data_IF_137119822654
#
_entry.id   IF_137119822654
#
_cell.length_a   1.000
_cell.length_b   1.000
_cell.length_c   1.000
_cell.angle_alpha   90.00
_cell.angle_beta   90.00
_cell.angle_gamma   90.00
#
_symmetry.space_group_name_H-M   'P 1'
#
loop_
_entity.id
_entity.type
_entity.pdbx_description
1 polymer ?
#
# COMPACT_ATOMS: atom_id res chain seq x y z
N UNK A 1 27.66 19.05 8.05
CA UNK A 1 26.93 17.96 7.25
C UNK A 1 26.68 16.91 7.91
N UNK A 2 25.48 16.73 7.90
CA UNK A 2 24.60 15.14 8.30
C UNK A 2 24.52 14.21 7.15
N UNK A 3 25.07 13.19 6.84
CA UNK A 3 25.27 12.45 5.72
C UNK A 3 23.60 11.96 5.58
N UNK A 4 22.59 12.33 5.08
CA UNK A 4 21.74 11.75 4.48
C UNK A 4 22.41 10.20 4.28
N UNK A 5 22.04 9.28 5.36
CA UNK A 5 21.97 7.95 4.98
C UNK A 5 20.60 7.67 4.83
N UNK A 6 20.23 7.03 3.38
CA UNK A 6 18.72 6.74 3.10
C UNK A 6 17.89 6.51 4.11
N UNK A 7 17.22 6.50 4.04
CA UNK A 7 15.82 6.01 5.18
C UNK A 7 15.81 4.44 4.95
N UNK A 8 15.97 4.26 3.82
CA UNK A 8 15.96 2.81 3.10
C UNK A 8 16.64 1.90 3.54
N UNK A 9 18.33 2.30 4.45
CA UNK A 9 18.95 1.77 5.03
C UNK A 9 18.53 1.09 6.28
N UNK A 10 18.09 1.96 7.14
CA UNK A 10 17.82 2.46 8.19
C UNK A 10 16.09 1.18 8.86
N UNK A 11 14.85 1.31 7.69
CA UNK A 11 14.15 0.61 7.69
C UNK A 11 14.72 -1.09 7.28
N UNK A 12 15.49 -1.42 7.01
CA UNK A 12 16.37 -2.70 6.80
C UNK A 12 16.70 -3.62 8.43
N UNK A 13 16.99 -2.40 9.21
CA UNK A 13 17.43 -3.25 10.34
C UNK A 13 16.03 -3.14 11.05
N UNK A 14 15.34 -2.60 10.67
CA UNK A 14 13.76 -2.91 12.00
C UNK A 14 13.08 -3.77 10.69
N UNK A 15 13.20 -4.40 9.68
CA UNK A 15 12.02 -4.81 9.33
C UNK A 15 12.31 -6.59 9.32
N UNK A 16 10.94 -7.21 10.07
CA UNK A 16 10.91 -9.04 10.23
C UNK A 16 11.33 -9.58 9.14
N UNK A 17 12.60 -10.54 9.41
CA UNK A 17 12.74 -11.19 8.47
C UNK A 17 11.88 -12.27 7.58
N UNK A 18 11.08 -12.77 8.60
CA UNK A 18 9.59 -13.87 8.22
C UNK A 18 8.50 -13.02 7.80
N UNK A 19 8.29 -11.94 7.74
CA UNK A 19 7.04 -11.18 7.29
C UNK A 19 7.40 -10.01 6.59
N UNK A 20 8.78 -9.58 6.28
CA UNK A 20 9.61 -8.54 5.58
C UNK A 20 8.47 -7.29 5.32
N UNK A 21 7.61 -6.78 7.17
CA UNK A 21 7.14 -5.46 7.61
C UNK A 21 8.23 -5.12 8.65
N UNK A 22 7.92 -4.15 8.63
CA UNK A 22 8.42 -3.27 9.73
C UNK A 22 8.44 -4.17 11.10
N UNK A 23 8.83 -4.03 12.39
CA UNK A 23 8.96 -5.26 13.37
C UNK A 23 7.88 -4.75 13.86
N UNK A 24 6.59 -5.53 14.36
CA UNK A 24 5.47 -5.18 15.81
C UNK A 24 5.47 -5.94 16.63
N UNK A 25 5.89 -5.30 17.60
CA UNK A 25 6.38 -5.81 19.33
C UNK A 25 7.31 -6.79 18.90
N UNK A 26 8.28 -6.08 18.72
CA UNK A 26 9.82 -7.22 18.01
C UNK A 26 10.30 -7.83 19.46
N UNK A 27 10.27 -9.02 19.26
CA UNK A 27 11.18 -9.98 20.01
C UNK A 27 12.59 -10.27 19.76
N UNK A 28 13.25 -10.71 20.74
CA UNK A 28 14.74 -10.80 20.51
C UNK A 28 14.89 -11.86 21.07
N UNK A 29 15.80 -12.90 20.12
CA UNK A 29 16.09 -14.41 20.29
C UNK A 29 17.33 -14.38 20.75
N UNK A 30 17.88 -15.69 21.87
CA UNK A 30 18.86 -15.91 22.23
C UNK A 30 20.21 -15.69 21.67
N UNK A 31 20.35 -15.88 20.07
CA UNK A 31 21.25 -15.02 19.33
C UNK A 31 21.46 -13.89 18.95
N UNK A 32 20.55 -12.86 19.38
CA UNK A 32 20.31 -11.72 19.29
C UNK A 32 19.61 -11.32 17.99
N UNK A 33 18.87 -11.78 17.11
CA UNK A 33 18.10 -11.85 16.26
C UNK A 33 16.74 -10.95 16.89
N UNK A 34 15.94 -10.10 15.89
CA UNK A 34 14.79 -9.90 16.58
C UNK A 34 13.74 -10.01 15.52
N UNK A 35 12.30 -10.34 15.65
CA UNK A 35 11.39 -10.30 14.91
C UNK A 35 10.34 -9.73 15.20
N UNK A 36 9.04 -9.76 14.96
CA UNK A 36 7.46 -9.57 15.46
C UNK A 36 7.63 -10.63 16.40
N UNK A 37 6.69 -10.44 16.97
CA UNK A 37 6.24 -11.54 18.50
C UNK A 37 5.57 -12.59 17.48
N UNK A 38 4.37 -12.29 16.90
CA UNK A 38 4.04 -13.18 15.93
C UNK A 38 4.71 -14.29 15.60
N UNK A 39 5.15 -13.35 14.14
CA UNK A 39 6.02 -14.41 13.66
C UNK A 39 7.11 -15.53 14.06
N UNK A 40 7.60 -14.87 15.08
CA UNK A 40 8.75 -15.90 15.82
C UNK A 40 7.98 -16.74 16.66
N UNK A 41 6.80 -16.48 17.28
CA UNK A 41 5.71 -17.62 18.17
C UNK A 41 5.37 -18.56 17.00
N UNK A 42 4.91 -18.07 15.97
CA UNK A 42 4.60 -19.45 15.14
C UNK A 42 5.69 -20.32 14.70
N UNK A 43 6.85 -19.57 14.39
CA UNK A 43 8.28 -20.31 14.13
C UNK A 43 8.44 -21.41 15.30
N UNK A 44 8.58 -20.98 15.99
CA UNK A 44 8.55 -21.51 17.99
C UNK A 44 7.26 -22.48 18.22
N UNK A 45 6.48 -22.65 18.02
CA UNK A 45 4.95 -22.90 18.00
C UNK A 45 5.25 -24.61 18.89
N UNK A 46 6.14 -25.32 18.88
CA UNK A 46 6.36 -26.37 19.49
C UNK A 46 7.50 -26.48 20.55
N UNK A 47 7.33 -25.23 21.17
CA UNK A 47 8.14 -24.83 22.59
C UNK A 47 9.68 -24.69 21.80
N UNK A 48 10.45 -24.47 20.44
CA UNK A 48 11.62 -23.82 20.30
C UNK A 48 11.83 -24.27 18.53
N UNK A 49 12.75 -23.35 18.18
CA UNK A 49 12.65 -23.88 16.81
C UNK A 49 14.26 -23.35 16.33
N UNK A 50 14.65 -23.28 15.44
CA UNK A 50 16.16 -22.71 14.59
C UNK A 50 15.88 -20.81 14.33
N UNK A 51 16.59 -20.26 14.47
CA UNK A 51 16.64 -18.71 13.75
C UNK A 51 16.82 -18.54 12.70
N UNK A 52 15.53 -17.70 11.91
CA UNK A 52 15.53 -18.10 10.21
C UNK A 52 16.39 -17.77 9.67
N UNK A 53 17.51 -16.54 10.71
CA UNK A 53 18.68 -15.81 9.80
C UNK A 53 20.18 -16.31 10.09
N UNK A 54 20.32 -16.76 11.22
CA UNK A 54 21.08 -17.90 11.61
C UNK A 54 21.61 -19.27 12.20
N UNK A 55 20.40 -19.59 11.83
CA UNK A 55 20.12 -21.11 12.52
C UNK A 55 20.79 -21.53 13.59
N UNK A 56 20.94 -20.75 14.47
CA UNK A 56 21.04 -21.15 16.12
C UNK A 56 19.63 -21.33 17.01
N UNK A 57 19.61 -22.50 17.54
CA UNK A 57 18.19 -22.89 18.10
C UNK A 57 17.82 -21.72 19.11
N UNK A 58 16.84 -21.89 19.32
CA UNK A 58 16.48 -21.15 20.52
C UNK A 58 14.80 -21.50 20.56
N UNK A 59 14.63 -21.36 22.40
CA UNK A 59 13.55 -21.41 22.88
C UNK A 59 12.07 -20.36 22.82
N UNK A 60 11.39 -20.81 22.43
CA UNK A 60 10.03 -19.77 22.72
C UNK A 60 10.26 -19.06 24.04
N UNK A 61 10.09 -20.01 25.77
CA UNK A 61 9.71 -19.45 26.96
C UNK A 61 11.16 -18.13 26.98
N UNK A 62 12.09 -18.65 25.90
CA UNK A 62 13.62 -17.07 26.14
C UNK A 62 13.07 -16.06 25.49
N UNK A 63 12.14 -15.89 24.99
CA UNK A 63 11.61 -14.70 24.27
C UNK A 63 12.10 -13.14 25.06
N UNK A 64 12.93 -12.59 24.41
CA UNK A 64 12.86 -10.76 25.47
C UNK A 64 12.09 -10.00 24.39
N UNK A 65 11.03 -9.47 24.79
CA UNK A 65 10.58 -7.98 23.72
C UNK A 65 11.91 -6.85 23.69
N UNK A 66 12.28 -6.05 22.70
CA UNK A 66 12.99 -5.75 22.47
C UNK A 66 12.60 -4.62 22.63
N UNK A 67 12.40 -3.37 23.09
CA UNK A 67 11.92 -2.11 23.35
C UNK A 67 12.80 -0.79 22.45
N UNK A 68 14.40 -1.36 22.03
CA UNK A 68 15.02 -0.64 21.39
C UNK A 68 14.87 -0.97 19.61
N UNK A 69 14.83 -1.81 19.79
CA UNK A 69 13.91 -1.87 17.91
C UNK A 69 12.28 -1.09 17.85
N UNK A 70 11.57 -1.55 18.70
CA UNK A 70 10.41 -1.07 18.92
C UNK A 70 10.62 0.72 18.57
N UNK A 71 11.47 1.01 20.03
CA UNK A 71 11.77 3.01 19.74
C UNK A 71 12.13 2.70 18.43
N UNK A 72 13.27 2.06 17.89
CA UNK A 72 13.35 1.82 16.50
C UNK A 72 12.69 2.81 15.45
N UNK A 73 11.65 1.70 15.49
CA UNK A 73 10.51 1.20 14.21
C UNK A 73 9.59 3.13 14.67
N UNK A 74 9.51 3.47 15.98
CA UNK A 74 8.51 4.22 16.18
C UNK A 74 9.22 5.77 15.25
N UNK A 75 10.87 5.31 15.83
CA UNK A 75 11.39 6.99 15.69
C UNK A 75 11.06 7.25 13.82
N UNK A 76 11.22 5.88 13.20
CA UNK A 76 12.03 6.09 11.96
C UNK A 76 10.41 6.46 11.34
N UNK A 77 8.73 5.74 11.56
CA UNK A 77 7.77 6.32 11.79
C UNK A 77 7.52 8.08 12.05
N UNK A 78 7.85 8.77 12.67
CA UNK A 78 7.80 9.83 13.28
C UNK A 78 8.53 10.96 11.97
N UNK A 79 10.37 11.06 11.88
CA UNK A 79 11.06 10.92 10.92
C UNK A 79 10.18 10.86 9.80
N UNK A 80 9.76 10.02 9.38
CA UNK A 80 9.34 9.77 8.18
C UNK A 80 7.76 10.75 7.97
N UNK A 81 7.25 11.02 9.22
CA UNK A 81 6.14 12.15 9.11
C UNK A 81 6.04 13.18 9.28
N UNK A 82 7.56 13.72 9.79
CA UNK A 82 8.21 15.29 10.05
C UNK A 82 8.74 15.86 9.04
N UNK A 83 9.13 14.81 7.74
CA UNK A 83 9.84 15.48 6.39
C UNK A 83 8.28 16.40 5.70
N UNK A 84 8.73 17.49 5.29
CA UNK A 84 7.26 18.10 4.38
C UNK A 84 7.22 17.08 3.15
N UNK A 85 5.67 16.96 3.18
CA UNK A 85 4.32 16.19 2.07
C UNK A 85 5.30 16.59 0.88
N UNK A 86 6.26 15.65 -0.11
CA UNK A 86 5.59 15.69 -1.52
C UNK A 86 4.69 16.15 -1.88
N UNK A 87 4.93 17.56 -2.51
CA UNK A 87 3.16 17.44 -2.90
C UNK A 87 2.21 17.19 -3.79
N UNK A 88 2.82 15.29 -4.50
CA UNK A 88 2.44 14.55 -5.59
C UNK A 88 2.50 13.27 -5.04
N UNK A 89 2.32 13.05 -3.33
CA UNK A 89 2.14 11.25 -2.92
C UNK A 89 3.20 10.42 -3.58
N UNK A 90 4.48 10.81 -4.18
CA UNK A 90 5.05 10.01 -4.56
C UNK A 90 6.15 8.85 -3.57
N UNK A 91 5.98 9.29 -2.32
CA UNK A 91 6.03 8.31 -1.36
C UNK A 91 5.59 7.53 -0.27
N UNK A 92 5.70 6.06 -0.32
CA UNK A 92 5.04 5.80 0.63
C UNK A 92 4.68 6.23 1.89
N UNK A 93 3.48 6.13 2.62
CA UNK A 93 3.48 6.65 3.97
C UNK A 93 3.86 5.91 5.21
N UNK A 94 4.32 4.98 5.24
CA UNK A 94 5.14 3.95 6.02
C UNK A 94 6.55 4.23 5.93
N UNK A 95 6.91 3.89 4.77
CA UNK A 95 8.30 3.54 4.81
C UNK A 95 9.12 5.13 4.53
N UNK A 96 8.45 6.07 3.64
CA UNK A 96 8.97 7.30 3.04
C UNK A 96 9.90 6.81 2.21
N UNK A 97 9.63 5.63 1.24
CA UNK A 97 10.45 5.09 0.18
C UNK A 97 9.90 5.53 -1.18
N UNK A 98 10.13 6.12 -2.20
CA UNK A 98 9.48 6.37 -3.24
C UNK A 98 8.69 5.10 -3.97
N UNK A 99 7.21 5.54 -4.41
CA UNK A 99 6.35 4.22 -4.71
C UNK A 99 7.15 4.34 -6.48
N UNK A 100 6.73 2.91 -6.79
CA UNK A 100 7.24 2.19 -7.84
C UNK A 100 5.86 1.56 -8.46
N UNK A 101 5.72 0.94 -7.43
CA UNK A 101 4.78 -0.61 -7.85
C UNK A 101 3.12 0.01 -7.72
N UNK A 102 2.43 -0.85 -8.31
CA UNK A 102 0.99 -0.54 -7.92
C UNK A 102 0.51 -2.41 -7.85
N UNK A 103 -0.25 -2.71 -6.90
CA UNK A 103 -1.02 -3.82 -6.49
C UNK A 103 -2.58 -4.01 -7.37
N UNK A 104 -2.04 -5.10 -8.28
CA UNK A 104 -3.63 -5.21 -9.31
C UNK A 104 -4.77 -5.75 -7.98
N UNK A 105 -4.28 -6.37 -7.26
CA UNK A 105 -5.35 -6.93 -6.03
C UNK A 105 -6.02 -6.05 -5.57
N UNK A 106 -5.24 -5.68 -5.04
CA UNK A 106 -5.45 -4.39 -3.60
C UNK A 106 -5.56 -3.16 -4.07
N UNK A 107 -5.27 -2.84 -5.34
CA UNK A 107 -5.53 -1.40 -5.83
C UNK A 107 -4.83 -0.14 -5.09
N UNK A 108 -3.50 -0.51 -4.75
CA UNK A 108 -2.42 0.09 -4.24
C UNK A 108 -1.18 0.45 -4.51
N UNK A 109 -0.81 1.63 -4.72
CA UNK A 109 0.53 1.87 -4.91
C UNK A 109 1.59 1.93 -3.92
N UNK A 110 2.50 0.95 -4.04
CA UNK A 110 3.55 -0.07 -3.32
C UNK A 110 4.68 1.11 -3.11
N UNK A 111 5.93 1.10 -2.37
CA UNK A 111 6.75 1.12 -2.62
C UNK A 111 7.75 -0.14 -2.57
N UNK A 112 9.31 0.09 -2.75
CA UNK A 112 10.08 -1.55 -2.89
C UNK A 112 9.61 -2.27 -1.27
N UNK A 113 9.78 -1.73 -0.14
CA UNK A 113 9.78 -2.75 1.14
C UNK A 113 8.11 -2.73 0.84
N UNK A 114 6.73 -2.27 0.84
CA UNK A 114 5.87 -2.85 0.87
C UNK A 114 5.89 -4.06 -0.45
N UNK A 115 6.20 -3.66 -1.38
CA UNK A 115 6.34 -4.80 -2.51
C UNK A 115 6.71 -6.49 -1.83
N UNK A 116 7.75 -6.10 -0.89
CA UNK A 116 8.61 -7.27 -0.21
C UNK A 116 7.71 -7.78 0.87
N UNK A 117 7.03 -7.18 1.57
CA UNK A 117 5.86 -7.69 2.45
C UNK A 117 5.15 -8.98 2.29
N UNK A 118 5.10 -9.56 3.21
CA UNK A 118 3.72 -10.79 3.22
C UNK A 118 2.49 -10.64 2.72
N UNK A 119 2.02 -9.62 2.85
CA UNK A 119 0.76 -8.71 2.19
C UNK A 119 1.33 -8.88 0.97
N UNK A 120 2.16 -8.76 0.14
CA UNK A 120 1.84 -8.00 -1.08
C UNK A 120 2.78 -8.99 -1.95
N UNK A 121 4.06 -9.67 -1.59
CA UNK A 121 5.07 -10.30 -2.39
C UNK A 121 4.56 -11.14 -3.17
N UNK A 122 3.43 -11.75 -3.16
CA UNK A 122 2.98 -12.91 -3.99
C UNK A 122 1.19 -12.77 -4.46
N UNK A 123 0.97 -11.16 -4.43
CA UNK A 123 0.11 -10.46 -5.58
C UNK A 123 0.85 -9.98 -7.15
N UNK A 124 0.48 -9.85 -8.13
CA UNK A 124 0.43 -9.16 -9.41
C UNK A 124 0.92 -8.11 -9.09
N UNK A 125 1.68 -7.55 -9.77
CA UNK A 125 2.16 -6.21 -9.66
C UNK A 125 3.13 -5.42 -10.84
N UNK A 126 2.60 -4.26 -11.21
CA UNK A 126 2.87 -3.51 -12.25
C UNK A 126 3.87 -1.96 -11.92
N UNK A 127 4.14 -1.76 -12.48
CA UNK A 127 4.95 -0.53 -12.39
C UNK A 127 3.82 0.52 -12.41
N UNK A 128 3.87 1.65 -11.87
CA UNK A 128 2.56 2.75 -11.43
C UNK A 128 2.43 3.54 -12.41
N UNK A 129 3.57 3.91 -13.39
CA UNK A 129 3.55 4.44 -14.88
C UNK A 129 2.53 3.51 -15.70
N UNK A 130 2.54 1.87 -15.72
CA UNK A 130 1.57 1.14 -16.39
C UNK A 130 0.43 1.44 -15.82
N UNK A 131 0.24 0.93 -14.98
CA UNK A 131 -1.50 1.08 -13.99
C UNK A 131 -1.73 2.32 -14.62
N UNK A 132 -1.45 3.56 -14.36
CA UNK A 132 -1.81 5.19 -14.28
C UNK A 132 -2.07 4.89 -15.83
N UNK A 133 -1.19 4.38 -16.79
CA UNK A 133 -1.99 4.45 -18.26
C UNK A 133 -3.69 3.84 -18.52
N UNK A 134 -3.08 2.55 -17.96
CA UNK A 134 -3.73 1.38 -18.25
C UNK A 134 -5.60 2.33 -17.46
N UNK A 135 -5.87 2.52 -16.05
CA UNK A 135 -6.67 3.82 -15.76
C UNK A 135 -7.24 4.98 -16.55
N UNK A 136 -6.13 5.07 -16.99
CA UNK A 136 -6.54 6.82 -18.10
C UNK A 136 -7.22 6.21 -19.11
N UNK A 137 -6.84 5.34 -19.76
CA UNK A 137 -7.48 4.78 -20.75
C UNK A 137 -9.08 4.30 -20.74
N UNK A 138 -9.40 3.89 -19.42
CA UNK A 138 -10.77 3.08 -19.10
C UNK A 138 -11.50 4.39 -18.44
N UNK A 139 -10.65 5.33 -17.67
CA UNK A 139 -11.68 6.17 -17.45
C UNK A 139 -12.12 7.05 -18.54
N UNK A 140 -11.00 7.46 -20.21
CA UNK A 140 -11.15 8.08 -20.81
C UNK A 140 -12.42 7.50 -21.99
N UNK A 141 -12.55 6.10 -21.70
CA UNK A 141 -13.68 5.20 -22.73
C UNK A 141 -14.85 5.60 -21.82
N UNK A 142 -15.12 5.61 -20.63
CA UNK A 142 -16.07 5.63 -19.61
C UNK A 142 -16.46 6.72 -19.72
N UNK A 143 -15.91 8.15 -19.94
CA UNK A 143 -16.10 9.91 -19.95
C UNK A 143 -16.64 9.59 -21.42
N UNK A 144 -16.08 9.07 -22.76
CA UNK A 144 -16.66 9.74 -23.69
C UNK A 144 -18.22 8.41 -23.67
N UNK A 145 -18.36 7.55 -23.32
CA UNK A 145 -19.64 7.12 -22.99
C UNK A 145 -20.73 7.57 -22.35
N UNK A 146 -20.24 8.57 -21.42
CA UNK A 146 -21.09 9.27 -20.68
C UNK A 146 -21.14 10.58 -21.03
N UNK A 147 -20.52 10.83 -22.08
CA UNK A 147 -20.97 12.49 -22.85
C UNK A 147 -22.05 11.95 -23.59
N UNK A 148 -22.05 10.51 -24.68
CA UNK A 148 -22.75 9.94 -25.57
C UNK A 148 -24.03 9.96 -25.07
N UNK A 149 -24.25 10.06 -23.67
CA UNK A 149 -25.35 9.70 -22.92
C UNK A 149 -26.25 10.76 -22.33
N UNK A 150 -25.29 11.29 -22.30
CA UNK A 150 -25.65 12.86 -21.78
C UNK A 150 -26.41 13.59 -23.23
N UNK A 151 -25.81 13.56 -24.44
CA UNK A 151 -26.34 13.90 -25.60
C UNK A 151 -27.34 13.53 -26.29
N UNK A 152 -27.41 12.44 -26.07
CA UNK A 152 -28.45 11.79 -26.49
C UNK A 152 -29.75 11.90 -25.51
N UNK A 153 -29.68 12.39 -24.44
CA UNK A 153 -30.39 12.59 -23.20
C UNK A 153 -31.29 13.84 -23.84
N UNK A 154 -30.44 14.84 -23.79
CA UNK A 154 -30.95 15.91 -24.35
C UNK A 154 -31.46 16.19 -25.50
N UNK A 155 -31.44 15.57 -26.61
CA UNK A 155 -31.60 15.32 -27.81
C UNK A 155 -33.75 14.90 -27.45
N UNK A 156 -33.44 13.41 -26.73
CA UNK A 156 -34.86 13.33 -26.72
C UNK A 156 -35.33 14.30 -25.56
N UNK A 157 -35.29 14.81 -25.02
CA UNK A 157 -36.00 15.73 -23.91
C UNK A 157 -36.65 17.47 -25.17
N UNK A 158 -35.42 17.57 -25.86
CA UNK A 158 -36.11 18.69 -26.76
C UNK A 158 -37.34 17.53 -27.79
N UNK A 159 -37.09 16.96 -27.83
CA UNK A 159 -38.17 15.90 -28.99
C UNK A 159 -39.64 15.32 -28.15
N UNK A 160 -39.38 14.94 -26.91
CA UNK A 160 -40.75 15.02 -25.78
C UNK A 160 -40.88 16.38 -25.70
N UNK A 161 -40.65 17.67 -26.21
CA UNK A 161 -40.74 18.60 -25.70
C UNK A 161 -42.02 18.92 -26.70
N UNK A 162 -41.45 18.92 -28.17
CA UNK A 162 -41.74 19.17 -29.08
C UNK A 162 -42.81 18.48 -29.84
N UNK A 163 -43.00 17.42 -29.33
CA UNK A 163 -44.09 16.23 -29.35
C UNK A 163 -45.24 17.03 -28.56
N UNK A 164 -44.98 17.35 -27.06
CA UNK A 164 -45.76 17.80 -26.18
C UNK A 164 -46.68 19.40 -26.70
N UNK A 165 -45.65 19.78 -27.35
CA UNK A 165 -46.38 21.31 -27.55
C UNK A 165 -47.08 20.69 -28.84
N UNK A 166 -47.05 20.22 -29.84
CA UNK A 166 -47.80 19.67 -31.15
C UNK A 166 -49.00 18.88 -30.72
N UNK A 167 -48.97 17.97 -29.33
CA UNK A 167 -50.28 17.63 -28.75
C UNK A 167 -50.99 19.07 -28.20
N UNK A 168 -50.56 19.67 -27.50
CA UNK A 168 -51.29 21.03 -26.69
C UNK A 168 -51.91 21.92 -27.90
N UNK A 169 -51.68 22.23 -29.18
CA UNK A 169 -51.73 22.44 -30.81
C UNK A 169 -53.19 22.37 -30.91
N UNK A 170 -52.70 20.76 -31.24
CA UNK A 170 -54.04 20.27 -31.67
C UNK A 170 -55.39 19.86 -30.89
N UNK A 171 -54.98 19.55 -29.41
CA UNK A 171 -56.12 19.72 -28.69
C UNK A 171 -56.98 20.71 -28.33
N UNK A 172 -56.20 22.05 -28.52
CA UNK A 172 -56.64 23.36 -28.30
C UNK A 172 -57.58 24.25 -29.12
N UNK A 173 -56.94 23.35 -30.62
CA UNK A 173 -58.00 23.85 -32.02
C UNK A 173 -58.99 23.25 -32.07
#
# INVERSE_FOLDING_TARGET
MASAVPLTMMWEEVTCSICLDPMVEPMSIECGHSFCQECISEVGKEGGSVCPVCRRHFLLQNLRPNRQVANMVDNLRKISQGAKESPHGELCVVHREKIHLFCEEDGKALCWVCSQSQKHRDHPMVPIEEAAQEYQEKLQVALNKLRDKQELAEKLELDIAMKKASWKARVIS
#
